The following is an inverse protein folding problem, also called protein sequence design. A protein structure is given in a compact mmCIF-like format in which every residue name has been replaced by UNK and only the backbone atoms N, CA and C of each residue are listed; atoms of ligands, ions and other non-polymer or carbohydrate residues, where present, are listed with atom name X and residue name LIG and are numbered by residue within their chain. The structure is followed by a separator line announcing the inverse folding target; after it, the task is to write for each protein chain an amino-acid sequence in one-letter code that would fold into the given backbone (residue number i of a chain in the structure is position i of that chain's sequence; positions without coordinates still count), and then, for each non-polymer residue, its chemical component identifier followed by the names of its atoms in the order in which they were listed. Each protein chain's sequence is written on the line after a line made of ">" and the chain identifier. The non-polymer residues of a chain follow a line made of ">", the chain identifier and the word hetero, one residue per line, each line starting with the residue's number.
data_IF_108484899480
#
_entry.id   IF_108484899480
#
_cell.length_a   1.000
_cell.length_b   1.000
_cell.length_c   1.000
_cell.angle_alpha   90.00
_cell.angle_beta   90.00
_cell.angle_gamma   90.00
#
_symmetry.space_group_name_H-M   'P 1'
#
loop_
_entity.id
_entity.type
_entity.pdbx_description
1 polymer ?
#
# COMPACT_ATOMS: atom_id res chain seq x y z
N UNK A 1 -12.71 45.36 13.57
CA UNK A 1 -13.12 44.46 12.90
C UNK A 1 -11.81 43.73 11.84
N UNK A 2 -10.98 44.59 11.76
CA UNK A 2 -9.62 43.97 10.54
C UNK A 2 -8.79 42.77 11.89
N UNK A 3 -8.00 43.61 13.15
CA UNK A 3 -7.51 42.69 14.15
C UNK A 3 -8.39 41.66 14.61
N UNK A 4 -9.20 41.21 14.61
CA UNK A 4 -10.09 39.43 14.55
C UNK A 4 -9.83 38.79 13.63
N UNK A 5 -9.86 39.31 12.43
CA UNK A 5 -9.45 38.78 11.13
C UNK A 5 -8.30 38.46 10.77
N UNK A 6 -7.21 38.98 11.56
CA UNK A 6 -5.35 38.69 11.36
C UNK A 6 -5.49 37.80 12.46
N UNK A 7 -6.24 37.71 13.69
CA UNK A 7 -5.89 36.73 14.89
C UNK A 7 -6.16 35.33 14.59
N UNK A 8 -7.49 35.44 13.56
CA UNK A 8 -8.02 34.25 13.11
C UNK A 8 -7.43 33.40 11.69
N UNK A 9 -6.56 34.53 10.94
CA UNK A 9 -5.53 34.13 10.00
C UNK A 9 -4.51 33.42 11.16
N UNK A 10 -3.85 34.44 11.62
CA UNK A 10 -2.51 33.45 11.97
C UNK A 10 -3.25 32.35 13.00
N UNK A 11 -4.05 32.46 13.70
CA UNK A 11 -4.36 30.86 14.05
C UNK A 11 -4.66 29.79 13.13
N UNK A 12 -5.18 29.86 12.08
CA UNK A 12 -5.74 28.86 11.06
C UNK A 12 -4.72 28.91 10.70
N UNK A 13 -3.53 29.86 9.77
CA UNK A 13 -1.99 29.81 9.23
C UNK A 13 -0.80 28.78 10.39
N UNK A 14 -0.73 28.69 11.55
CA UNK A 14 -0.18 27.84 12.68
C UNK A 14 -0.71 26.52 12.59
N UNK A 15 -2.27 26.16 12.69
CA UNK A 15 -2.72 25.00 12.97
C UNK A 15 -2.55 23.55 11.93
N UNK A 16 -2.55 24.64 10.61
CA UNK A 16 -2.29 23.75 9.26
C UNK A 16 -1.08 22.90 9.26
N UNK A 17 0.06 23.50 9.40
CA UNK A 17 1.08 22.82 9.94
C UNK A 17 1.70 21.75 10.41
N UNK A 18 0.81 21.89 12.50
CA UNK A 18 0.91 21.65 13.43
C UNK A 18 -0.09 20.01 12.99
N UNK A 19 -0.80 20.15 12.30
CA UNK A 19 -1.81 18.95 12.00
C UNK A 19 -0.89 18.35 11.11
N UNK A 20 -0.71 18.58 10.30
CA UNK A 20 0.55 17.70 9.56
C UNK A 20 1.43 17.11 9.58
N UNK A 21 2.73 18.23 10.61
CA UNK A 21 3.37 17.00 11.52
C UNK A 21 2.81 15.95 12.42
N UNK A 22 1.99 16.10 12.96
CA UNK A 22 1.42 15.21 13.74
C UNK A 22 0.32 13.86 13.75
N UNK A 23 -0.38 14.34 12.00
CA UNK A 23 -0.27 13.33 10.97
C UNK A 23 0.95 12.22 10.37
N UNK A 24 1.87 12.74 10.01
CA UNK A 24 3.53 12.45 10.05
C UNK A 24 3.66 11.87 11.27
N UNK A 25 4.07 12.23 12.31
CA UNK A 25 4.59 11.72 13.52
C UNK A 25 3.58 10.06 13.81
N UNK A 26 2.48 10.38 13.69
CA UNK A 26 1.55 9.13 13.96
C UNK A 26 1.57 7.98 13.13
N UNK A 27 1.50 8.57 11.65
CA UNK A 27 2.07 7.44 10.97
C UNK A 27 2.98 6.53 10.77
N UNK A 28 3.89 7.21 11.26
CA UNK A 28 5.81 6.78 11.40
C UNK A 28 5.40 5.89 12.78
N UNK A 29 5.31 6.68 13.71
CA UNK A 29 4.74 5.60 14.90
C UNK A 29 3.70 4.20 14.71
N UNK A 30 2.60 4.44 14.07
CA UNK A 30 1.47 3.51 13.87
C UNK A 30 2.20 2.69 12.61
N UNK A 31 3.53 2.61 11.77
CA UNK A 31 3.95 1.84 10.92
C UNK A 31 5.29 1.30 12.13
N UNK A 32 6.21 1.58 12.89
CA UNK A 32 7.17 1.44 13.20
C UNK A 32 6.35 0.36 14.39
N UNK A 33 5.29 0.14 15.05
CA UNK A 33 4.96 -0.92 16.18
C UNK A 33 4.07 -1.89 15.72
N UNK A 34 4.11 -1.86 14.29
CA UNK A 34 3.12 -3.25 13.69
C UNK A 34 3.82 -4.18 14.07
N UNK A 35 2.53 -5.16 14.74
CA UNK A 35 2.77 -6.53 14.92
C UNK A 35 2.85 -7.77 13.90
N UNK A 36 3.54 -8.34 13.09
CA UNK A 36 3.36 -9.44 12.02
C UNK A 36 3.36 -10.58 12.22
N UNK A 37 2.22 -11.40 12.02
CA UNK A 37 1.69 -12.63 12.32
C UNK A 37 1.71 -13.34 10.64
N UNK A 38 1.85 -14.83 10.61
CA UNK A 38 1.75 -15.54 9.39
C UNK A 38 1.40 -16.40 9.58
N UNK A 39 0.22 -16.51 9.06
CA UNK A 39 -0.64 -17.99 9.11
C UNK A 39 -0.77 -18.40 7.32
N UNK A 40 -1.23 -19.86 7.30
CA UNK A 40 -1.36 -20.55 6.03
C UNK A 40 -3.06 -20.52 6.11
N UNK A 41 -3.13 -20.33 4.87
CA UNK A 41 -4.55 -20.59 4.60
C UNK A 41 -5.20 -20.50 3.05
N UNK A 42 -6.38 -20.89 2.84
CA UNK A 42 -7.01 -21.83 1.48
C UNK A 42 -7.47 -20.24 1.34
N UNK A 43 -6.43 -19.39 -0.11
CA UNK A 43 -7.09 -18.31 -0.69
C UNK A 43 -7.73 -18.95 -2.23
N UNK A 44 -8.90 -17.50 -3.06
CA UNK A 44 -9.19 -18.26 -4.37
C UNK A 44 -8.74 -17.15 -4.89
N UNK A 45 -7.90 -16.83 -5.97
CA UNK A 45 -8.09 -15.54 -6.76
C UNK A 45 -8.67 -15.05 -7.69
N UNK A 46 -9.53 -14.15 -7.28
CA UNK A 46 -10.80 -13.56 -8.41
C UNK A 46 -10.02 -12.52 -9.06
N UNK A 47 -8.81 -11.96 -9.27
CA UNK A 47 -8.61 -10.83 -9.93
C UNK A 47 -7.16 -11.00 -10.28
N UNK A 48 -6.66 -10.41 -11.34
CA UNK A 48 -5.02 -10.06 -11.04
C UNK A 48 -5.24 -8.65 -12.39
N UNK A 49 -4.13 -7.85 -12.58
CA UNK A 49 -4.14 -7.19 -13.25
C UNK A 49 -2.58 -6.61 -13.18
N UNK A 50 -1.91 -5.48 -14.08
CA UNK A 50 -0.49 -4.95 -14.05
C UNK A 50 -1.66 -3.53 -13.84
N UNK A 51 -0.52 -2.63 -13.44
CA UNK A 51 -1.11 -1.24 -12.99
C UNK A 51 0.29 -0.86 -13.53
N UNK A 52 0.26 0.17 -14.49
CA UNK A 52 1.45 0.85 -15.01
C UNK A 52 0.96 2.81 -14.61
N UNK A 53 2.12 2.99 -13.72
CA UNK A 53 2.56 4.20 -13.26
C UNK A 53 3.47 4.64 -14.37
N UNK A 54 3.41 5.84 -15.19
CA UNK A 54 4.40 6.27 -16.34
C UNK A 54 5.16 7.46 -15.26
N UNK A 55 5.95 7.11 -14.42
CA UNK A 55 6.49 8.30 -13.38
C UNK A 55 7.80 8.71 -14.10
N UNK A 56 7.77 10.15 -14.41
CA UNK A 56 9.24 11.27 -15.09
C UNK A 56 9.33 11.65 -14.22
N UNK A 57 10.61 11.45 -13.61
CA UNK A 57 11.75 12.23 -12.86
C UNK A 57 12.17 13.20 -13.58
N UNK A 58 12.21 14.54 -13.36
CA UNK A 58 13.23 15.39 -14.01
C UNK A 58 14.25 15.53 -13.86
N UNK A 59 15.43 14.88 -14.39
CA UNK A 59 17.06 15.22 -14.12
C UNK A 59 17.46 16.25 -14.55
N UNK A 60 17.93 17.18 -14.12
CA UNK A 60 18.81 18.33 -14.35
C UNK A 60 20.23 17.92 -14.46
N UNK A 61 21.09 18.03 -16.32
CA UNK A 61 22.31 17.95 -15.97
C UNK A 61 22.84 19.32 -16.31
N UNK A 62 23.58 20.33 -16.06
CA UNK A 62 23.91 21.67 -16.92
C UNK A 62 22.62 21.82 -17.07
N UNK A 63 22.76 23.17 -18.11
CA UNK A 63 21.44 23.31 -18.94
C UNK A 63 20.63 22.61 -19.45
N UNK A 64 20.59 21.46 -19.66
CA UNK A 64 19.51 20.24 -20.23
C UNK A 64 18.49 19.66 -19.08
N UNK A 65 17.46 20.06 -19.59
CA UNK A 65 16.25 19.30 -18.91
C UNK A 65 16.25 17.81 -19.67
N UNK A 66 16.60 16.09 -18.93
CA UNK A 66 16.09 15.48 -19.37
C UNK A 66 14.91 14.65 -18.43
N UNK A 67 14.05 13.79 -19.12
CA UNK A 67 12.96 13.27 -18.28
C UNK A 67 13.82 11.87 -18.52
N UNK A 68 14.03 11.37 -17.44
CA UNK A 68 14.08 9.79 -17.26
C UNK A 68 12.74 8.81 -16.76
N UNK A 69 12.26 8.50 -17.89
CA UNK A 69 11.00 7.63 -17.70
C UNK A 69 11.33 6.30 -16.48
N UNK A 70 10.89 6.02 -15.38
CA UNK A 70 10.82 5.61 -14.73
C UNK A 70 9.60 4.76 -14.78
N UNK A 71 9.74 3.28 -15.67
CA UNK A 71 8.60 2.20 -15.72
C UNK A 71 8.39 1.74 -14.32
N UNK A 72 7.76 1.97 -13.84
CA UNK A 72 6.97 1.07 -12.09
C UNK A 72 5.90 0.54 -12.98
N UNK A 73 6.06 -0.90 -13.45
CA UNK A 73 4.89 -1.71 -13.36
C UNK A 73 4.44 -2.38 -11.92
N UNK A 74 3.18 -2.16 -11.63
CA UNK A 74 3.05 -2.89 -10.34
C UNK A 74 2.16 -4.16 -10.46
N UNK A 75 2.43 -5.25 -10.16
CA UNK A 75 1.69 -7.09 -10.45
C UNK A 75 0.88 -7.08 -9.32
N UNK A 76 -0.62 -6.94 -9.61
CA UNK A 76 -1.35 -6.49 -8.31
C UNK A 76 -2.11 -7.98 -8.44
N UNK A 77 -2.01 -8.99 -7.61
CA UNK A 77 -3.05 -10.32 -7.81
C UNK A 77 -4.01 -9.86 -6.27
N UNK A 78 -5.71 -10.06 -6.53
CA UNK A 78 -6.70 -10.08 -5.95
C UNK A 78 -7.12 -11.78 -4.74
N UNK A 79 -7.13 -11.41 -4.09
CA UNK A 79 -7.67 -13.07 -3.37
C UNK A 79 -8.83 -12.90 -2.61
N UNK A 80 -9.48 -14.00 -2.67
CA UNK A 80 -10.58 -14.21 -1.24
C UNK A 80 -10.10 -15.29 -0.29
N UNK A 81 -10.37 -14.71 0.74
CA UNK A 81 -10.18 -15.48 2.08
C UNK A 81 -10.90 -15.38 3.00
N UNK A 82 -12.02 -16.39 3.09
CA UNK A 82 -13.08 -16.35 3.71
C UNK A 82 -13.92 -15.38 3.28
N UNK A 83 -14.69 -14.48 3.88
CA UNK A 83 -15.14 -12.93 3.55
C UNK A 83 -14.38 -11.83 3.37
N UNK A 84 -13.23 -12.33 3.51
CA UNK A 84 -12.39 -11.06 3.38
C UNK A 84 -11.83 -10.56 2.09
N UNK A 85 -11.22 -9.53 1.31
CA UNK A 85 -10.43 -9.67 -0.22
C UNK A 85 -9.19 -9.39 0.71
N UNK A 86 -8.31 -10.02 0.04
CA UNK A 86 -6.57 -9.18 0.41
C UNK A 86 -5.64 -9.52 -0.70
N UNK A 87 -4.87 -8.61 -1.13
CA UNK A 87 -3.84 -8.43 -2.64
C UNK A 87 -2.65 -8.93 -2.58
N UNK A 88 -1.74 -9.18 -3.14
CA UNK A 88 -0.60 -8.93 -3.31
C UNK A 88 -0.27 -8.47 -4.38
N UNK A 89 1.24 -8.01 -3.85
CA UNK A 89 1.88 -6.72 -5.08
C UNK A 89 3.40 -7.48 -5.57
N UNK A 90 3.51 -8.95 -5.42
CA UNK A 90 4.24 -9.52 -6.23
C UNK A 90 4.35 -10.03 -7.73
N UNK A 91 5.19 -10.31 -8.43
CA UNK A 91 5.19 -10.28 -9.39
C UNK A 91 5.22 -11.37 -9.73
N UNK A 92 5.98 -12.89 -8.93
CA UNK A 92 6.17 -13.97 -9.14
C UNK A 92 5.07 -14.59 -8.56
N UNK A 93 4.35 -14.51 -7.64
CA UNK A 93 2.93 -14.65 -7.19
C UNK A 93 2.18 -14.72 -8.71
N UNK A 94 1.52 -13.16 -8.92
CA UNK A 94 1.22 -12.62 -10.09
C UNK A 94 1.23 -14.04 -11.49
N UNK A 95 2.30 -14.22 -11.43
CA UNK A 95 2.80 -14.97 -12.38
C UNK A 95 2.19 -16.63 -12.40
N UNK A 96 2.39 -16.94 -11.07
CA UNK A 96 1.99 -18.36 -10.30
C UNK A 96 0.49 -18.53 -10.21
N UNK A 97 -0.16 -17.45 -9.97
CA UNK A 97 -1.61 -17.86 -9.71
C UNK A 97 -2.77 -17.50 -11.46
N UNK A 98 -3.48 -18.11 -11.58
CA UNK A 98 -5.13 -17.77 -12.25
C UNK A 98 -6.19 -17.44 -11.56
N UNK A 99 -6.58 -17.00 -12.03
CA UNK A 99 -8.17 -16.07 -11.94
C UNK A 99 -8.68 -17.89 -11.72
N UNK A 100 -10.02 -17.49 -10.89
CA UNK A 100 -10.96 -18.44 -9.97
C UNK A 100 -10.09 -20.12 -9.83
N UNK A 101 -8.75 -19.78 -9.25
CA UNK A 101 -8.21 -21.43 -8.67
C UNK A 101 -8.04 -20.81 -7.52
N UNK A 102 -7.71 -21.48 -6.70
CA UNK A 102 -7.82 -21.75 -5.29
C UNK A 102 -6.14 -22.30 -4.97
N UNK A 103 -5.55 -21.71 -3.79
CA UNK A 103 -4.34 -21.91 -3.51
C UNK A 103 -4.20 -22.23 -2.10
N UNK A 104 -3.37 -22.89 -1.69
CA UNK A 104 -2.76 -22.72 -0.35
C UNK A 104 -1.81 -22.02 -0.25
N UNK A 105 -1.90 -20.78 0.76
CA UNK A 105 -0.80 -19.46 0.83
C UNK A 105 -0.06 -18.95 2.27
N UNK A 106 0.68 -18.49 2.22
CA UNK A 106 1.38 -18.13 3.28
C UNK A 106 0.43 -16.90 2.81
N UNK A 107 0.17 -16.17 4.42
CA UNK A 107 -0.70 -14.98 4.46
C UNK A 107 -0.10 -13.55 5.59
N UNK A 108 0.46 -12.80 5.39
CA UNK A 108 0.75 -11.79 6.43
C UNK A 108 -0.29 -11.24 6.83
N UNK A 109 -0.36 -11.07 8.67
CA UNK A 109 -1.26 -10.15 9.04
C UNK A 109 -0.63 -9.34 9.95
N UNK A 110 -0.44 -7.70 9.53
CA UNK A 110 0.20 -6.82 9.83
C UNK A 110 -1.05 -5.99 10.76
N UNK A 111 -1.18 -6.13 12.28
CA UNK A 111 -1.69 -5.73 13.37
C UNK A 111 -1.18 -4.25 13.98
N UNK A 112 -1.83 -3.22 13.50
CA UNK A 112 -1.25 -2.12 13.77
C UNK A 112 -1.72 -1.59 15.12
N UNK A 113 -0.85 -0.84 16.13
CA UNK A 113 -1.29 -0.27 17.51
C UNK A 113 -2.96 0.01 17.95
N UNK A 114 -3.33 0.30 16.67
CA UNK A 114 -4.95 0.66 17.03
C UNK A 114 -5.50 0.00 16.66
N UNK A 115 -5.35 -1.43 16.38
CA UNK A 115 -5.80 -2.62 16.22
C UNK A 115 -6.71 -2.98 14.59
N UNK A 116 -6.30 -2.13 13.99
CA UNK A 116 -6.50 -2.51 12.33
C UNK A 116 -5.62 -3.49 11.92
N UNK A 117 -6.16 -4.32 11.39
CA UNK A 117 -5.22 -5.75 10.56
C UNK A 117 -5.45 -5.32 9.23
N UNK A 118 -4.14 -5.62 8.82
CA UNK A 118 -3.88 -5.91 6.71
C UNK A 118 -3.32 -6.87 6.84
N UNK A 119 -4.03 -7.37 5.59
CA UNK A 119 -3.67 -8.80 4.98
C UNK A 119 -2.94 -8.75 3.58
N UNK A 120 -1.67 -9.80 3.71
CA UNK A 120 -1.15 -9.92 2.15
C UNK A 120 -0.93 -11.14 1.77
N UNK A 121 -0.66 -11.45 0.60
CA UNK A 121 -0.56 -12.97 0.42
C UNK A 121 0.82 -12.88 -0.27
N UNK A 122 2.22 -13.82 1.02
CA UNK A 122 3.39 -13.56 0.71
C UNK A 122 3.87 -14.40 -0.16
N UNK A 123 2.93 -15.86 -0.08
CA UNK A 123 3.82 -17.27 -0.91
C UNK A 123 2.50 -17.64 -1.07
N UNK A 124 2.63 -18.15 -2.54
CA UNK A 124 1.94 -19.85 -2.60
C UNK A 124 2.64 -20.95 -2.55
N UNK A 125 2.33 -21.59 -1.53
CA UNK A 125 2.46 -22.54 -0.86
C UNK A 125 2.20 -23.97 -2.11
N UNK A 126 0.80 -23.95 -2.40
CA UNK A 126 0.75 -24.96 -3.27
C UNK A 126 -0.69 -24.79 -3.98
N UNK A 127 -0.75 -25.01 -5.01
CA UNK A 127 -2.35 -25.04 -5.58
C UNK A 127 -3.08 -26.35 -5.10
N UNK A 128 -4.45 -25.70 -5.41
CA UNK A 128 -5.53 -26.70 -4.64
C UNK A 128 -6.13 -27.56 -6.11
N UNK A 129 -5.90 -28.74 -6.01
CA UNK A 129 -6.42 -29.50 -7.11
C UNK A 129 -7.91 -29.58 -6.72
N UNK A 130 -8.94 -29.52 -7.58
CA UNK A 130 -10.20 -29.52 -7.39
C UNK A 130 -10.25 -30.94 -8.24
#
# INVERSE_FOLDING_TARGET
>A
MEVLKEIILLGMGACLPIIIVACIVYGIWRSFTARHEYISGIVCCTDKYKDKTDTYLPMKIGDFTNLINIDKTDYISIFQYGDKEIKSENEDIYDQVKVDKQYNAKIEITTYKDGTKDYDVLDIISGIKK
#
